data_IF_136720098352
#
_entry.id   IF_136720098352
#
_cell.length_a   1.000
_cell.length_b   1.000
_cell.length_c   1.000
_cell.angle_alpha   90.00
_cell.angle_beta   90.00
_cell.angle_gamma   90.00
#
_symmetry.space_group_name_H-M   'P 1'
#
loop_
_entity.id
_entity.type
_entity.pdbx_description
1 polymer ?
#
# COMPACT_ATOMS: atom_id res chain seq x y z
N UNK A 1 -9.87 4.30 9.19
CA UNK A 1 -9.21 5.12 8.50
C UNK A 1 -9.71 6.44 8.63
N UNK A 2 -8.72 7.20 8.33
CA UNK A 2 -8.97 8.59 8.32
C UNK A 2 -10.66 9.30 7.52
N UNK A 3 -10.47 8.41 6.28
CA UNK A 3 -11.97 8.33 4.89
C UNK A 3 -13.13 7.76 5.69
N UNK A 4 -13.35 6.91 7.16
CA UNK A 4 -13.83 6.45 7.65
C UNK A 4 -15.15 7.55 8.44
N UNK A 5 -14.07 8.33 8.99
CA UNK A 5 -14.69 9.55 9.84
C UNK A 5 -14.79 10.87 9.05
N UNK A 6 -14.87 11.04 7.81
CA UNK A 6 -15.76 12.07 6.86
C UNK A 6 -16.53 12.20 6.84
N UNK A 7 -17.69 13.07 7.49
CA UNK A 7 -18.63 13.43 7.69
C UNK A 7 -18.99 14.56 6.24
N UNK A 8 -18.95 15.09 5.80
CA UNK A 8 -19.07 16.17 4.86
C UNK A 8 -17.58 16.86 4.24
N UNK A 9 -17.47 17.21 3.11
CA UNK A 9 -16.45 17.50 2.18
C UNK A 9 -17.36 19.04 1.49
N UNK A 10 -16.65 19.90 1.37
CA UNK A 10 -16.92 20.79 0.64
C UNK A 10 -15.85 21.14 -0.60
N UNK A 11 -15.99 21.34 -1.82
CA UNK A 11 -15.36 21.00 -2.65
C UNK A 11 -15.49 22.34 -4.17
N UNK A 12 -14.27 22.79 -4.57
CA UNK A 12 -14.31 23.27 -6.13
C UNK A 12 -14.54 22.62 -7.07
N UNK A 13 -15.20 22.43 -7.67
CA UNK A 13 -15.23 21.56 -8.95
C UNK A 13 -14.46 21.94 -10.21
N UNK A 14 -14.20 20.99 -11.37
CA UNK A 14 -13.16 22.02 -12.58
C UNK A 14 -14.29 23.21 -13.34
N UNK A 15 -15.81 23.24 -13.15
CA UNK A 15 -16.40 24.05 -14.00
C UNK A 15 -16.56 25.66 -12.52
N UNK A 16 -15.31 25.16 -11.71
CA UNK A 16 -15.48 26.84 -10.70
C UNK A 16 -16.40 26.31 -9.50
N UNK A 17 -17.77 25.71 -9.78
CA UNK A 17 -18.95 25.19 -8.56
C UNK A 17 -18.44 24.78 -7.29
N UNK A 18 -18.48 25.43 -6.57
CA UNK A 18 -18.70 25.32 -5.12
C UNK A 18 -19.50 24.63 -4.68
N UNK A 19 -19.37 22.94 -4.28
CA UNK A 19 -20.27 21.88 -3.87
C UNK A 19 -20.12 21.27 -2.85
N UNK A 20 -21.31 20.92 -1.87
CA UNK A 20 -20.74 20.33 -0.42
C UNK A 20 -21.81 19.27 -0.33
N UNK A 21 -20.88 17.92 -0.31
CA UNK A 21 -21.72 16.18 -0.17
C UNK A 21 -20.75 16.02 1.31
N UNK A 22 -21.86 14.62 1.45
CA UNK A 22 -21.89 14.64 3.01
C UNK A 22 -22.47 13.04 2.88
N UNK A 23 -22.38 12.60 4.70
CA UNK A 23 -22.85 11.19 4.92
C UNK A 23 -24.40 10.64 4.44
N UNK A 24 -25.50 12.00 4.87
CA UNK A 24 -27.35 12.10 4.38
C UNK A 24 -26.95 12.05 2.52
N UNK A 25 -26.12 12.51 1.99
CA UNK A 25 -26.91 11.88 0.84
C UNK A 25 -26.85 10.60 0.33
N UNK A 26 -28.30 10.37 -1.15
CA UNK A 26 -28.43 9.53 -1.08
C UNK A 26 -27.23 8.62 -2.10
N UNK A 27 -27.03 7.70 -1.78
CA UNK A 27 -26.05 7.12 -2.47
C UNK A 27 -25.94 6.22 -3.86
N UNK A 28 -27.18 6.67 -4.39
CA UNK A 28 -27.22 6.36 -5.64
C UNK A 28 -27.27 8.29 -6.33
N UNK A 29 -27.46 8.75 -6.00
CA UNK A 29 -27.26 10.39 -6.61
C UNK A 29 -25.66 10.69 -6.71
N UNK A 30 -25.61 11.84 -7.71
CA UNK A 30 -24.07 11.94 -7.78
C UNK A 30 -23.08 12.82 -6.88
N UNK A 31 -23.68 13.46 -6.26
CA UNK A 31 -23.14 13.91 -4.87
C UNK A 31 -23.10 12.63 -3.77
N UNK A 32 -23.33 11.59 -3.49
CA UNK A 32 -23.54 10.41 -2.84
C UNK A 32 -22.61 9.62 -3.27
N UNK A 33 -22.32 9.80 -4.79
CA UNK A 33 -21.07 8.99 -5.32
C UNK A 33 -19.74 9.58 -5.23
N UNK A 34 -20.32 10.52 -5.00
CA UNK A 34 -18.97 11.73 -5.17
C UNK A 34 -18.31 11.87 -3.91
N UNK A 35 -19.40 12.00 -2.39
CA UNK A 35 -18.81 12.16 -1.13
C UNK A 35 -18.50 10.33 -1.02
N UNK A 36 -18.90 9.30 -1.89
CA UNK A 36 -18.13 7.61 -1.45
C UNK A 36 -16.48 7.50 -2.67
N UNK A 37 -16.55 8.15 -3.14
CA UNK A 37 -15.44 8.40 -3.97
C UNK A 37 -14.01 9.42 -3.11
N UNK A 38 -13.97 9.92 -2.03
CA UNK A 38 -13.40 11.40 -1.35
C UNK A 38 -13.27 10.87 -0.30
N UNK A 39 -13.93 9.56 -0.33
CA UNK A 39 -13.38 8.13 0.97
C UNK A 39 -12.57 7.29 1.04
N UNK A 40 -11.61 7.86 0.09
CA UNK A 40 -10.00 6.80 -0.21
C UNK A 40 -9.85 7.06 -1.61
N UNK A 41 -10.06 7.73 -2.27
CA UNK A 41 -9.38 8.06 -3.87
C UNK A 41 -8.23 8.24 -3.73
N UNK A 42 -8.14 9.33 -2.64
CA UNK A 42 -7.11 10.42 -2.75
C UNK A 42 -7.10 11.98 -3.56
N UNK A 43 -6.02 12.67 -3.14
CA UNK A 43 -6.33 14.12 -3.70
C UNK A 43 -5.93 14.22 -5.33
N UNK A 44 -6.46 15.52 -5.48
CA UNK A 44 -5.88 15.65 -7.29
C UNK A 44 -6.96 14.79 -8.41
N UNK A 45 -8.07 14.66 -7.56
CA UNK A 45 -9.11 13.71 -8.86
C UNK A 45 -10.68 14.02 -9.04
N UNK A 46 -11.14 14.98 -8.02
CA UNK A 46 -12.69 15.51 -8.30
C UNK A 46 -12.87 16.66 -8.24
N UNK A 47 -11.99 17.38 -7.57
CA UNK A 47 -11.98 19.26 -7.39
C UNK A 47 -10.84 19.36 -6.18
N UNK A 48 -10.90 20.55 -6.09
CA UNK A 48 -10.18 21.39 -4.65
C UNK A 48 -10.92 21.69 -4.00
N UNK A 49 -10.45 20.30 -2.84
CA UNK A 49 -10.74 20.22 -1.48
C UNK A 49 -11.03 21.79 -0.52
N UNK A 50 -11.99 22.22 0.10
CA UNK A 50 -11.83 23.63 0.60
C UNK A 50 -12.06 23.36 2.06
N UNK A 51 -12.90 22.37 2.69
CA UNK A 51 -13.66 21.72 3.52
C UNK A 51 -13.84 20.82 4.15
N UNK A 52 -13.23 20.34 4.75
CA UNK A 52 -13.92 18.41 6.00
C UNK A 52 -14.14 18.94 7.09
N UNK A 53 -15.33 18.35 7.36
CA UNK A 53 -16.16 18.34 8.58
C UNK A 53 -16.15 16.60 8.67
N UNK A 54 -15.45 16.40 10.24
CA UNK A 54 -15.34 15.12 10.22
C UNK A 54 -15.84 14.26 11.88
N UNK A 55 -16.05 12.96 11.75
CA UNK A 55 -16.99 12.66 13.81
C UNK A 55 -15.14 12.60 14.03
N UNK A 56 -15.22 12.96 15.34
CA UNK A 56 -14.51 12.52 16.67
C UNK A 56 -15.17 11.39 17.28
N UNK A 57 -13.59 10.73 17.59
CA UNK A 57 -13.60 9.61 19.00
C UNK A 57 -13.70 10.02 20.45
N UNK A 58 -14.76 9.62 20.39
CA UNK A 58 -14.25 9.52 22.63
C UNK A 58 -13.28 8.54 22.45
N UNK A 59 -12.79 9.17 23.80
CA UNK A 59 -11.51 8.30 24.37
C UNK A 59 -12.04 7.28 25.22
N UNK A 60 -11.78 5.93 25.81
CA UNK A 60 -12.39 5.18 27.08
C UNK A 60 -11.68 6.49 28.20
N UNK A 61 -10.98 6.67 28.55
CA UNK A 61 -10.65 7.51 29.93
C UNK A 61 -10.99 8.78 29.90
N UNK A 62 -12.49 8.97 30.48
CA UNK A 62 -12.85 10.29 30.80
C UNK A 62 -12.44 11.83 30.73
N UNK A 63 -10.83 11.13 31.71
CA UNK A 63 -10.32 12.47 31.47
C UNK A 63 -9.21 13.03 30.41
N UNK A 64 -9.50 12.29 29.35
CA UNK A 64 -8.52 12.32 27.84
C UNK A 64 -7.25 11.84 28.24
N UNK A 65 -7.01 11.17 28.84
CA UNK A 65 -5.89 10.21 28.42
C UNK A 65 -5.24 9.26 27.64
N UNK A 66 -4.54 9.37 27.11
CA UNK A 66 -4.08 8.29 26.59
C UNK A 66 -2.59 7.78 26.78
N UNK A 67 -2.41 6.67 26.58
CA UNK A 67 -0.99 6.27 26.96
C UNK A 67 -0.02 6.03 25.20
N UNK A 68 1.17 6.89 25.36
CA UNK A 68 1.52 7.11 24.17
C UNK A 68 3.31 6.82 24.67
N UNK A 69 3.97 6.44 23.44
CA UNK A 69 5.64 5.89 23.66
C UNK A 69 6.16 5.92 22.07
N UNK A 70 7.83 5.97 22.67
CA UNK A 70 8.62 5.46 21.52
C UNK A 70 9.98 4.83 22.23
N UNK A 71 10.21 3.93 21.78
CA UNK A 71 11.53 3.12 21.68
C UNK A 71 11.82 2.66 20.23
N UNK A 72 13.47 2.14 20.82
CA UNK A 72 14.27 1.34 19.68
C UNK A 72 15.07 0.30 20.33
N UNK A 73 14.68 -1.14 19.45
CA UNK A 73 15.23 -1.88 20.03
C UNK A 73 16.25 -2.38 18.90
N UNK A 74 17.50 -2.28 19.64
CA UNK A 74 19.08 -2.25 18.89
C UNK A 74 19.13 -3.86 19.23
N UNK A 75 19.06 -5.23 18.43
CA UNK A 75 19.49 -6.40 18.78
C UNK A 75 21.08 -6.41 18.67
N UNK A 76 21.49 -7.31 19.52
CA UNK A 76 22.58 -7.77 19.47
C UNK A 76 23.11 -8.38 18.21
N UNK A 77 24.62 -8.13 17.42
CA UNK A 77 24.53 -8.65 15.84
C UNK A 77 24.97 -10.10 16.51
N UNK A 78 25.32 -11.05 17.89
CA UNK A 78 24.62 -12.13 18.03
C UNK A 78 24.05 -13.24 17.47
N UNK A 79 24.23 -14.00 16.54
CA UNK A 79 23.76 -15.01 15.86
C UNK A 79 22.42 -15.22 16.61
N UNK A 80 22.53 -15.76 18.01
CA UNK A 80 21.63 -16.21 18.83
C UNK A 80 20.95 -15.40 19.29
N UNK A 81 21.11 -14.16 19.44
CA UNK A 81 20.19 -12.28 19.85
C UNK A 81 19.68 -12.74 18.82
N UNK A 82 19.71 -12.63 17.69
CA UNK A 82 19.27 -12.25 16.52
C UNK A 82 18.09 -13.55 16.00
N UNK A 83 18.35 -14.16 15.88
CA UNK A 83 17.51 -15.56 16.29
C UNK A 83 16.14 -15.31 17.22
N UNK A 84 16.67 -14.94 18.18
CA UNK A 84 15.22 -14.54 19.23
C UNK A 84 14.54 -13.23 18.93
N UNK A 85 15.06 -12.06 18.61
CA UNK A 85 14.79 -10.72 17.67
C UNK A 85 13.67 -11.24 16.90
N UNK A 86 14.05 -12.19 15.50
CA UNK A 86 13.64 -12.18 14.57
C UNK A 86 12.05 -13.23 14.86
N UNK A 87 12.49 -14.09 16.21
CA UNK A 87 11.22 -15.23 16.44
C UNK A 87 9.89 -14.26 17.53
N UNK A 88 11.08 -13.02 17.74
CA UNK A 88 10.01 -11.83 18.59
C UNK A 88 9.01 -11.16 17.61
N UNK A 89 10.10 -10.31 16.71
CA UNK A 89 8.73 -10.30 15.84
C UNK A 89 7.96 -10.86 14.88
N UNK A 90 8.44 -11.87 14.50
CA UNK A 90 7.24 -12.98 13.94
C UNK A 90 5.66 -12.85 14.73
N UNK A 91 6.36 -13.70 16.43
CA UNK A 91 5.30 -13.09 17.35
C UNK A 91 3.99 -11.95 17.56
N UNK A 92 5.19 -11.07 17.48
CA UNK A 92 4.74 -9.51 18.00
C UNK A 92 3.61 -9.18 16.35
N UNK A 93 3.97 -9.21 15.04
CA UNK A 93 3.22 -9.11 13.93
C UNK A 93 1.84 -9.86 14.25
N UNK A 94 2.02 -11.37 14.23
CA UNK A 94 0.88 -12.11 14.69
C UNK A 94 -0.19 -12.12 16.23
N UNK A 95 0.88 -11.11 16.68
CA UNK A 95 -0.17 -11.56 18.56
C UNK A 95 -1.56 -10.62 17.79
N UNK A 96 -2.44 -11.26 18.53
CA UNK A 96 -4.26 -10.62 18.47
C UNK A 96 -3.67 -9.17 19.83
N UNK A 97 -3.92 -8.28 18.84
CA UNK A 97 -3.82 -7.20 19.25
C UNK A 97 -5.43 -6.00 19.76
N UNK A 98 -5.76 -5.92 21.35
CA UNK A 98 -6.92 -5.00 21.42
C UNK A 98 -7.10 -4.34 20.09
N UNK A 99 -8.73 -3.80 20.47
CA UNK A 99 -8.77 -2.57 19.36
C UNK A 99 -8.08 -0.77 20.00
N UNK A 100 -8.37 -0.97 21.43
CA UNK A 100 -7.10 0.06 22.23
C UNK A 100 -6.11 0.17 21.73
N UNK A 101 -5.48 -0.69 21.16
CA UNK A 101 -4.16 -0.29 20.90
C UNK A 101 -3.42 -1.01 19.39
N UNK A 102 -2.41 0.45 19.27
CA UNK A 102 -1.68 0.47 17.92
C UNK A 102 -0.21 0.82 18.25
N UNK A 103 0.23 -0.52 17.57
CA UNK A 103 2.08 -0.25 17.74
C UNK A 103 2.10 -0.22 16.48
N UNK A 104 2.77 0.81 16.13
CA UNK A 104 3.60 1.19 14.62
C UNK A 104 4.99 0.37 14.88
N UNK A 105 5.62 -0.01 13.67
CA UNK A 105 7.13 -0.55 13.67
C UNK A 105 7.50 -0.70 12.67
N UNK A 106 8.94 0.30 12.77
CA UNK A 106 9.80 0.48 11.88
C UNK A 106 11.28 -0.02 11.79
N UNK A 107 10.94 -0.82 10.81
CA UNK A 107 13.11 -1.57 10.28
C UNK A 107 13.72 -0.37 10.17
N UNK A 108 15.00 -0.01 10.77
CA UNK A 108 16.00 0.57 10.08
C UNK A 108 17.64 0.11 9.94
N UNK A 109 17.99 0.45 8.77
CA UNK A 109 19.33 0.57 8.63
C UNK A 109 19.96 1.26 8.01
N UNK A 110 20.49 1.54 9.23
CA UNK A 110 21.58 3.05 9.39
C UNK A 110 22.91 2.71 8.61
N UNK A 111 22.91 3.23 7.75
CA UNK A 111 24.53 3.50 6.80
C UNK A 111 25.66 3.26 8.17
N UNK A 112 25.36 4.77 8.71
CA UNK A 112 26.52 5.24 9.72
C UNK A 112 26.34 4.38 11.31
N UNK A 113 25.62 3.82 11.40
CA UNK A 113 25.22 2.50 12.41
C UNK A 113 25.86 1.41 12.36
N UNK A 114 26.66 1.17 12.51
CA UNK A 114 27.81 0.14 12.77
C UNK A 114 27.46 -0.85 13.73
N UNK A 115 26.94 -0.49 15.31
CA UNK A 115 26.42 -1.21 16.41
C UNK A 115 25.52 -2.45 16.43
N UNK A 116 24.68 -2.05 14.98
CA UNK A 116 23.53 -3.96 15.12
C UNK A 116 23.65 -3.87 13.43
N UNK A 117 23.27 -5.14 12.96
CA UNK A 117 22.73 -4.86 12.00
C UNK A 117 21.78 -4.18 11.57
N UNK A 118 20.39 -3.93 12.46
CA UNK A 118 19.31 -3.15 11.91
C UNK A 118 18.80 -2.90 13.57
N UNK A 119 17.88 -1.99 13.48
CA UNK A 119 17.06 -1.64 14.43
C UNK A 119 15.44 -1.94 14.58
N UNK A 120 14.28 -1.81 15.31
CA UNK A 120 13.08 -1.54 15.01
C UNK A 120 12.74 -0.41 15.85
N UNK A 121 12.18 0.48 15.75
CA UNK A 121 11.80 1.35 16.18
C UNK A 121 10.02 1.23 16.41
N UNK A 122 9.23 1.54 17.70
CA UNK A 122 8.20 1.35 17.76
C UNK A 122 7.74 1.92 18.30
N UNK A 123 6.41 2.52 17.84
CA UNK A 123 5.59 3.75 18.30
C UNK A 123 4.31 3.20 18.91
N UNK A 124 3.88 3.73 19.70
CA UNK A 124 3.22 3.29 21.21
C UNK A 124 1.75 4.32 21.03
N UNK A 125 0.82 3.79 20.90
CA UNK A 125 -0.78 4.34 21.18
C UNK A 125 -1.39 3.54 21.73
N UNK A 126 -2.16 4.17 23.15
CA UNK A 126 -3.22 3.26 23.00
C UNK A 126 -3.90 3.79 23.96
N UNK A 127 -5.42 3.83 24.05
CA UNK A 127 -6.49 4.48 24.36
C UNK A 127 -7.04 3.88 25.93
N UNK A 128 -6.68 4.30 27.38
CA UNK A 128 -6.68 3.75 28.48
C UNK A 128 -5.89 4.23 29.03
N UNK A 129 -5.51 3.69 30.61
CA UNK A 129 -4.78 3.49 31.57
C UNK A 129 -3.15 3.19 31.53
N UNK A 130 -2.72 3.86 32.33
CA UNK A 130 -1.60 3.45 32.29
C UNK A 130 -0.98 1.68 32.58
N UNK A 131 -2.12 1.41 33.90
CA UNK A 131 -2.11 0.23 34.06
C UNK A 131 -3.05 -0.79 33.45
N UNK A 132 -3.40 -0.37 33.09
CA UNK A 132 -4.11 -1.48 31.84
C UNK A 132 -3.00 -1.92 30.50
N UNK A 133 -2.54 -0.58 29.78
CA UNK A 133 -1.36 -0.68 29.21
C UNK A 133 -0.62 -1.64 29.59
N UNK A 134 0.64 -1.44 30.95
CA UNK A 134 1.36 -2.10 31.18
C UNK A 134 1.40 -3.60 31.35
N UNK A 135 -0.69 -4.06 32.15
CA UNK A 135 -0.54 -5.19 32.02
C UNK A 135 -0.90 -6.06 30.62
N UNK A 136 -1.40 -5.46 29.79
CA UNK A 136 -1.57 -5.92 28.00
C UNK A 136 -0.22 -6.46 27.82
N UNK A 137 0.96 -5.19 28.21
CA UNK A 137 2.38 -5.40 27.88
C UNK A 137 2.71 -6.97 28.11
N UNK A 138 3.01 -6.92 29.49
CA UNK A 138 3.33 -8.34 30.38
C UNK A 138 2.57 -9.54 29.75
N UNK A 139 1.44 -9.94 29.60
CA UNK A 139 0.23 -10.98 28.97
C UNK A 139 1.07 -10.79 27.16
N UNK A 140 1.05 -9.76 26.36
CA UNK A 140 1.22 -10.15 25.24
C UNK A 140 3.06 -10.12 24.49
N UNK A 141 3.44 -9.45 25.20
CA UNK A 141 4.98 -9.25 24.81
C UNK A 141 5.96 -10.31 26.05
N UNK A 142 6.61 -11.90 25.21
CA UNK A 142 6.92 -12.57 26.12
C UNK A 142 8.40 -12.09 26.05
N UNK A 143 8.85 -11.22 25.53
CA UNK A 143 10.33 -10.70 25.30
C UNK A 143 10.30 -9.91 26.90
N UNK A 144 11.30 -10.32 27.64
CA UNK A 144 11.22 -9.43 28.89
C UNK A 144 11.68 -7.82 28.86
N UNK A 145 12.82 -7.84 28.13
CA UNK A 145 13.79 -6.72 27.58
C UNK A 145 12.46 -5.53 26.83
N UNK A 146 12.36 -6.17 25.56
CA UNK A 146 11.12 -5.43 25.19
C UNK A 146 9.92 -4.72 25.63
N UNK A 147 9.38 -5.76 26.69
CA UNK A 147 8.11 -5.49 27.45
C UNK A 147 8.98 -4.47 28.51
N UNK A 148 9.78 -4.69 29.18
CA UNK A 148 10.02 -3.70 30.07
C UNK A 148 10.53 -2.21 29.29
N UNK A 149 10.73 -1.64 28.82
CA UNK A 149 11.41 -0.95 27.33
C UNK A 149 10.02 -0.28 27.01
N UNK A 150 8.93 -1.03 26.30
CA UNK A 150 7.72 -0.40 25.71
C UNK A 150 6.89 0.20 27.02
N UNK A 151 7.13 -0.72 28.10
CA UNK A 151 6.65 0.12 29.45
C UNK A 151 6.99 1.06 30.26
N UNK A 152 8.49 1.25 29.86
CA UNK A 152 9.08 2.48 30.65
C UNK A 152 9.36 3.49 29.53
N UNK A 153 9.11 3.51 28.06
CA UNK A 153 9.00 4.66 27.20
C UNK A 153 7.67 4.81 26.39
N UNK A 154 6.52 4.43 27.72
CA UNK A 154 5.46 4.93 27.39
C UNK A 154 5.01 5.87 28.65
N UNK A 155 4.06 6.74 28.28
CA UNK A 155 3.51 7.33 29.89
C UNK A 155 2.21 7.60 29.42
N UNK A 156 1.23 7.90 30.21
CA UNK A 156 -0.23 8.45 30.26
C UNK A 156 -0.38 9.90 30.09
N UNK A 157 -0.74 10.60 29.16
CA UNK A 157 -0.98 12.09 29.19
C UNK A 157 -2.08 12.61 28.43
N UNK A 158 -1.86 13.66 28.32
CA UNK A 158 -3.63 13.91 27.51
C UNK A 158 -3.62 14.14 26.60
N UNK A 159 -4.22 13.21 25.70
CA UNK A 159 -4.38 13.09 24.15
C UNK A 159 -3.87 14.29 23.29
N UNK A 160 -4.42 15.87 23.69
CA UNK A 160 -3.82 17.10 23.25
C UNK A 160 -2.55 17.74 23.16
N UNK A 161 -2.06 17.42 24.32
CA UNK A 161 -0.46 17.54 24.63
C UNK A 161 0.33 16.29 23.71
N UNK A 162 0.24 15.12 23.88
CA UNK A 162 0.98 14.76 23.23
C UNK A 162 0.74 14.41 21.37
N UNK A 163 -0.16 14.61 21.12
CA UNK A 163 -0.32 15.08 19.70
C UNK A 163 0.16 16.49 18.99
N UNK A 164 0.34 17.74 20.21
CA UNK A 164 0.82 18.44 19.73
C UNK A 164 2.10 18.39 20.26
N UNK A 165 3.08 18.08 21.44
CA UNK A 165 4.24 17.85 21.88
C UNK A 165 4.99 16.74 20.89
N UNK A 166 4.19 15.76 20.67
CA UNK A 166 5.62 14.66 19.43
C UNK A 166 4.92 14.50 18.49
N UNK A 167 3.36 14.22 17.61
CA UNK A 167 3.21 14.24 16.83
C UNK A 167 3.44 15.62 15.95
N UNK A 168 3.12 16.86 16.48
CA UNK A 168 3.07 18.36 15.63
C UNK A 168 4.88 17.84 15.39
N UNK A 169 5.41 17.85 16.05
CA UNK A 169 6.95 18.19 16.14
C UNK A 169 7.33 17.22 15.22
N UNK A 170 7.08 16.39 15.23
CA UNK A 170 7.58 15.22 14.05
C UNK A 170 7.21 16.20 13.00
N UNK A 171 5.79 16.28 12.51
CA UNK A 171 5.53 16.58 11.21
C UNK A 171 6.06 17.99 10.96
N UNK A 172 6.28 18.85 11.85
CA UNK A 172 6.86 20.47 11.60
C UNK A 172 8.15 19.77 11.22
N UNK A 173 8.79 18.65 11.62
CA UNK A 173 10.33 18.19 11.05
C UNK A 173 10.05 17.96 9.98
N UNK A 174 9.46 17.02 9.78
CA UNK A 174 9.51 16.43 7.81
C UNK A 174 8.99 17.31 7.20
N UNK A 175 7.85 18.40 7.21
CA UNK A 175 7.82 19.32 6.70
C UNK A 175 9.08 20.80 6.10
N UNK A 176 10.12 20.59 7.83
CA UNK A 176 11.35 21.58 7.28
C UNK A 176 12.23 20.40 6.54
N UNK A 177 11.79 19.57 6.61
CA UNK A 177 12.88 18.68 5.59
C UNK A 177 12.86 18.29 4.00
N UNK A 178 11.02 18.81 3.91
CA UNK A 178 10.70 18.99 2.64
C UNK A 178 11.03 20.12 1.91
N UNK A 179 11.52 21.09 3.09
CA UNK A 179 12.07 22.24 2.01
C UNK A 179 13.39 22.65 1.39
N UNK A 180 14.07 22.43 0.57
CA UNK A 180 15.64 22.79 0.06
C UNK A 180 16.08 23.50 0.68
N UNK A 181 16.06 24.10 1.94
CA UNK A 181 16.86 25.00 2.59
C UNK A 181 17.71 24.53 3.06
N UNK A 182 17.87 23.58 3.52
CA UNK A 182 19.07 22.81 4.54
C UNK A 182 20.13 22.92 3.57
N UNK A 183 21.30 22.52 3.94
CA UNK A 183 22.78 22.37 4.21
C UNK A 183 22.75 21.23 3.39
N UNK A 184 22.12 20.09 3.44
CA UNK A 184 22.13 18.82 3.05
C UNK A 184 20.73 18.58 2.18
N UNK A 185 21.14 18.17 0.60
CA UNK A 185 19.47 17.98 0.02
C UNK A 185 19.76 16.02 0.06
N UNK A 186 18.48 15.76 0.63
CA UNK A 186 18.34 14.42 0.64
C UNK A 186 17.12 13.78 -0.35
N UNK A 187 17.75 12.74 -1.09
CA UNK A 187 17.13 12.55 -1.67
C UNK A 187 16.15 11.08 -1.06
N UNK A 188 15.27 10.76 -1.45
CA UNK A 188 13.72 9.69 -1.20
C UNK A 188 12.99 9.00 -2.14
N UNK A 189 12.86 7.67 -1.72
CA UNK A 189 12.37 6.68 -2.77
C UNK A 189 11.42 6.06 -1.74
N UNK A 190 10.06 5.43 -2.31
CA UNK A 190 9.19 5.04 -1.78
C UNK A 190 8.85 3.75 -1.96
N UNK A 191 7.91 3.01 -1.69
CA UNK A 191 7.14 1.87 -2.26
C UNK A 191 5.91 1.25 -1.12
N UNK A 192 4.81 0.97 -1.47
CA UNK A 192 4.21 0.51 -0.77
C UNK A 192 3.40 -0.90 -1.15
N UNK A 193 3.18 -1.60 0.49
CA UNK A 193 2.40 -3.08 0.39
C UNK A 193 0.77 -3.14 1.17
N UNK A 194 0.51 -4.07 1.39
CA UNK A 194 -0.61 -3.87 2.33
C UNK A 194 -0.57 -5.56 2.55
N UNK A 195 -0.65 -5.61 3.54
CA UNK A 195 -0.05 -7.48 4.25
C UNK A 195 -1.89 -7.51 5.35
N UNK A 196 -1.95 -8.79 5.04
CA UNK A 196 -2.93 -9.32 6.14
C UNK A 196 -1.87 -10.01 7.20
N UNK A 197 -2.67 -10.17 8.38
CA UNK A 197 -2.09 -11.37 9.57
C UNK A 197 -2.68 -12.56 9.23
N UNK A 198 -1.05 -12.97 8.55
CA UNK A 198 -0.68 -14.43 7.96
C UNK A 198 0.57 -14.70 7.98
N UNK A 199 0.69 -15.79 9.38
CA UNK A 199 2.27 -15.93 10.08
C UNK A 199 3.38 -16.52 9.30
N UNK A 200 2.74 -17.37 8.16
CA UNK A 200 3.66 -17.56 7.47
C UNK A 200 4.29 -16.84 6.27
N UNK A 201 3.45 -15.95 6.15
CA UNK A 201 3.42 -14.44 4.80
C UNK A 201 4.50 -13.82 5.74
N UNK A 202 4.37 -13.42 7.24
CA UNK A 202 4.74 -12.79 7.43
C UNK A 202 6.43 -13.29 7.97
N UNK A 203 6.43 -13.98 8.20
CA UNK A 203 7.54 -14.96 8.38
C UNK A 203 8.42 -14.92 7.63
N UNK A 204 8.01 -15.03 6.31
CA UNK A 204 8.60 -14.82 5.04
C UNK A 204 9.24 -13.22 4.72
N UNK A 205 8.25 -12.37 4.83
CA UNK A 205 8.28 -10.55 5.11
C UNK A 205 9.06 -10.45 5.28
N UNK A 206 9.24 -10.84 6.82
CA UNK A 206 10.20 -10.02 7.95
C UNK A 206 11.69 -11.08 7.24
N UNK A 207 12.18 -12.28 7.12
CA UNK A 207 13.10 -12.26 6.77
C UNK A 207 13.90 -12.07 5.14
N UNK A 208 13.12 -11.48 4.57
CA UNK A 208 13.39 -10.63 3.37
C UNK A 208 13.63 -9.34 3.63
N UNK A 209 13.21 -8.97 4.33
CA UNK A 209 13.38 -7.43 4.88
C UNK A 209 14.77 -7.00 5.68
N UNK A 210 15.03 -8.40 6.74
CA UNK A 210 16.14 -8.00 6.86
C UNK A 210 17.03 -8.78 5.92
N UNK A 211 17.26 -9.79 4.99
CA UNK A 211 18.12 -9.91 4.03
C UNK A 211 18.70 -8.62 2.88
N UNK A 212 17.12 -7.96 2.94
CA UNK A 212 17.20 -6.53 1.87
C UNK A 212 18.27 -6.03 2.38
N UNK A 213 17.96 -5.80 4.14
CA UNK A 213 18.71 -5.25 4.80
C UNK A 213 20.33 -5.24 5.28
N UNK A 214 20.86 -6.51 5.21
CA UNK A 214 21.91 -6.73 5.35
C UNK A 214 22.63 -6.23 3.78
N UNK A 215 21.93 -6.93 2.51
CA UNK A 215 22.25 -6.70 1.40
C UNK A 215 22.71 -4.56 1.28
N UNK A 216 21.86 -4.03 1.37
CA UNK A 216 22.00 -2.45 1.54
C UNK A 216 23.03 -2.46 2.18
N UNK A 217 23.62 -2.78 3.10
CA UNK A 217 25.11 -2.16 4.20
C UNK A 217 26.20 -2.71 3.10
N UNK A 218 25.87 -3.84 2.36
CA UNK A 218 27.03 -4.51 1.59
C UNK A 218 27.11 -3.78 0.50
N UNK A 219 26.12 -3.25 -0.51
CA UNK A 219 26.13 -2.33 -2.01
C UNK A 219 26.50 -1.35 -1.53
N UNK A 220 26.50 -0.80 -0.60
CA UNK A 220 26.30 0.87 -0.35
C UNK A 220 27.45 1.49 1.13
N UNK A 221 28.59 0.39 1.14
CA UNK A 221 29.28 0.67 1.86
C UNK A 221 30.02 2.19 2.12
N UNK A 222 30.03 2.87 2.76
CA UNK A 222 30.53 4.10 3.58
C UNK A 222 29.53 5.44 2.78
N UNK A 223 28.42 4.57 2.40
CA UNK A 223 27.56 5.97 2.06
C UNK A 223 26.56 6.60 3.12
N UNK A 224 25.93 7.84 3.10
CA UNK A 224 25.33 8.45 3.86
C UNK A 224 23.46 7.56 3.24
N UNK A 225 23.44 7.02 3.89
CA UNK A 225 22.45 5.83 3.34
C UNK A 225 20.88 5.27 4.68
N UNK A 226 20.09 5.72 4.41
CA UNK A 226 18.77 4.75 5.55
C UNK A 226 17.87 4.01 4.89
N UNK A 227 17.84 2.69 5.20
CA UNK A 227 16.52 2.36 4.49
C UNK A 227 15.51 1.94 5.86
N UNK A 228 14.34 2.51 5.48
CA UNK A 228 13.61 2.27 6.77
C UNK A 228 12.42 1.16 5.88
N UNK A 229 11.74 0.23 6.99
CA UNK A 229 10.63 -0.61 6.68
C UNK A 229 9.48 -0.13 7.41
N UNK A 230 8.61 0.42 7.19
CA UNK A 230 7.56 1.11 8.17
C UNK A 230 5.85 -0.01 8.11
N UNK A 231 6.02 -0.47 9.16
CA UNK A 231 4.24 -1.24 9.68
C UNK A 231 3.70 -0.86 10.35
N UNK A 232 2.50 0.13 9.84
CA UNK A 232 1.32 0.77 10.71
C UNK A 232 -0.09 -0.29 10.33
N UNK A 233 -0.18 -0.70 11.50
CA UNK A 233 -1.20 -1.34 12.08
C UNK A 233 -2.63 -0.68 11.36
N UNK A 234 -3.03 -1.20 10.91
CA UNK A 234 -4.44 -0.64 9.73
C UNK A 234 -5.85 -1.58 9.97
N UNK A 235 -5.77 -2.81 10.74
CA UNK A 235 -7.04 -3.73 11.31
C UNK A 235 -8.31 -3.34 12.15
N UNK A 236 -8.41 -4.33 12.85
CA UNK A 236 -9.70 -4.41 13.60
C UNK A 236 -10.56 -2.86 13.20
N UNK A 237 -11.14 -2.25 13.75
CA UNK A 237 -12.10 -1.06 13.11
C UNK A 237 -11.74 -0.49 11.82
N UNK A 238 -11.17 -0.61 11.34
CA UNK A 238 -10.43 -0.20 9.81
C UNK A 238 -11.52 -1.28 9.26
N UNK A 239 -11.42 -2.85 9.18
CA UNK A 239 -12.08 -3.62 8.71
C UNK A 239 -12.84 -4.13 8.60
N UNK A 240 -13.93 -3.49 9.73
CA UNK A 240 -14.90 -3.55 9.57
C UNK A 240 -16.18 -3.02 8.95
N UNK A 241 -15.58 -2.65 7.92
CA UNK A 241 -16.51 -1.65 6.48
C UNK A 241 -16.23 -2.76 5.34
N UNK A 242 -17.05 -2.55 4.63
CA UNK A 242 -16.95 -3.62 3.31
C UNK A 242 -16.46 -2.98 2.44
N UNK A 243 -15.86 -3.70 1.54
CA UNK A 243 -14.75 -3.24 0.44
C UNK A 243 -15.03 -2.36 -0.34
N UNK A 244 -16.64 -2.22 -0.88
CA UNK A 244 -16.98 -1.67 -1.20
C UNK A 244 -17.73 -0.58 -0.64
N UNK A 245 -17.96 -0.28 0.90
CA UNK A 245 -18.72 0.75 1.28
C UNK A 245 -17.97 1.83 1.13
N UNK A 246 -16.60 2.00 0.84
CA UNK A 246 -15.65 3.35 0.18
C UNK A 246 -15.16 3.27 -0.91
N UNK A 247 -14.24 4.21 -1.24
CA UNK A 247 -13.77 4.11 -2.35
C UNK A 247 -12.16 3.55 -1.71
N UNK A 248 -11.42 3.09 -0.69
CA UNK A 248 -10.62 2.65 0.21
C UNK A 248 -11.18 1.34 0.03
N UNK A 249 -10.70 0.31 -0.59
CA UNK A 249 -10.67 -0.94 -0.88
C UNK A 249 -10.32 -2.11 0.08
N UNK A 250 -9.17 -1.92 0.34
CA UNK A 250 -8.34 -2.93 1.28
C UNK A 250 -8.60 -2.99 2.85
N UNK A 251 -9.68 -3.67 2.98
CA UNK A 251 -10.37 -3.35 4.00
C UNK A 251 -9.60 -4.72 5.75
N UNK A 252 -9.36 -5.98 4.85
CA UNK A 252 -9.22 -6.89 5.55
C UNK A 252 -7.82 -6.91 5.70
N UNK A 253 -7.28 -5.60 4.94
CA UNK A 253 -5.61 -5.73 5.86
C UNK A 253 -5.54 -5.50 7.35
N UNK A 254 -4.11 -5.76 7.94
CA UNK A 254 -4.21 -5.36 9.19
C UNK A 254 -2.69 -4.89 9.19
N UNK A 255 -1.89 -4.34 8.05
CA UNK A 255 -1.08 -3.63 8.15
C UNK A 255 -0.73 -2.93 6.62
N UNK A 256 -0.99 -2.02 6.70
CA UNK A 256 -0.21 -0.89 5.60
C UNK A 256 1.69 -1.19 6.03
N UNK A 257 2.36 -0.71 4.88
CA UNK A 257 3.53 -1.29 4.87
C UNK A 257 4.57 -0.08 3.86
N UNK A 258 5.43 0.20 3.87
CA UNK A 258 6.37 1.13 3.05
C UNK A 258 7.69 0.63 3.58
N UNK A 259 8.47 0.60 2.42
CA UNK A 259 9.80 1.01 2.34
C UNK A 259 9.90 2.62 2.02
N UNK A 260 11.14 3.28 3.02
CA UNK A 260 11.82 4.55 2.56
C UNK A 260 13.39 4.18 2.25
N UNK A 261 13.34 3.94 0.88
CA UNK A 261 15.31 4.80 1.14
C UNK A 261 15.23 6.51 1.12
N UNK A 262 16.50 6.63 1.75
CA UNK A 262 16.86 8.10 1.98
C UNK A 262 18.21 8.74 1.52
N UNK A 263 19.13 8.81 1.00
CA UNK A 263 20.33 8.94 0.80
C UNK A 263 20.96 10.20 0.43
N UNK A 264 22.39 10.79 0.52
CA UNK A 264 22.69 12.42 0.09
C UNK A 264 23.38 12.12 -1.14
N UNK A 265 23.80 11.34 -1.62
CA UNK A 265 24.89 11.61 -3.25
C UNK A 265 23.72 11.31 -4.18
N UNK A 266 23.58 12.36 -4.83
CA UNK A 266 22.74 12.59 -6.16
C UNK A 266 23.48 11.30 -7.58
N UNK A 267 24.31 11.13 -7.23
CA UNK A 267 24.91 9.63 -8.39
C UNK A 267 24.42 8.47 -8.24
N UNK A 268 24.24 8.54 -6.69
CA UNK A 268 23.51 7.26 -6.93
C UNK A 268 22.20 6.96 -6.74
N UNK A 269 21.47 7.53 -7.82
CA UNK A 269 19.95 7.46 -8.29
C UNK A 269 19.58 6.22 -8.54
N UNK A 270 20.46 5.92 -9.64
CA UNK A 270 20.29 4.81 -10.25
C UNK A 270 19.93 3.47 -9.59
N UNK A 271 21.39 3.58 -9.04
CA UNK A 271 21.49 2.17 -7.98
C UNK A 271 19.99 2.05 -6.32
N UNK A 272 19.83 3.38 -5.98
CA UNK A 272 18.79 3.02 -5.22
C UNK A 272 17.68 2.77 -5.50
N UNK A 273 17.45 3.19 -7.21
CA UNK A 273 16.00 2.56 -7.60
C UNK A 273 16.33 1.70 -8.29
N UNK A 274 17.00 1.03 -8.15
CA UNK A 274 17.58 -0.60 -9.18
C UNK A 274 17.55 -1.73 -7.80
N UNK A 275 17.49 -0.99 -6.41
CA UNK A 275 17.81 -1.52 -5.09
C UNK A 275 15.97 -1.83 -4.70
N UNK A 276 15.77 -0.62 -4.67
CA UNK A 276 14.37 -0.39 -4.66
C UNK A 276 13.45 -1.26 -5.33
N UNK A 277 13.48 -1.64 -6.46
CA UNK A 277 12.58 -2.45 -7.18
C UNK A 277 12.87 -3.79 -7.09
N UNK A 278 14.20 -4.28 -6.92
CA UNK A 278 15.14 -5.59 -6.20
C UNK A 278 14.11 -6.04 -4.81
N UNK A 279 13.89 -5.40 -4.38
CA UNK A 279 13.58 -5.39 -2.87
C UNK A 279 11.77 -5.42 -3.11
N UNK A 280 10.90 -4.82 -4.02
CA UNK A 280 9.91 -4.75 -4.51
C UNK A 280 9.30 -5.57 -5.02
N UNK A 281 9.79 -6.26 -5.98
CA UNK A 281 9.67 -7.53 -6.34
C UNK A 281 9.37 -8.80 -5.14
N UNK A 282 10.47 -8.77 -4.47
CA UNK A 282 10.32 -10.10 -3.77
C UNK A 282 9.57 -9.55 -2.51
N UNK A 283 8.96 -8.59 -2.14
CA UNK A 283 8.07 -8.54 -0.96
C UNK A 283 6.12 -8.15 -2.11
N UNK A 284 6.28 -8.15 -3.28
CA UNK A 284 4.97 -7.63 -3.81
C UNK A 284 4.31 -9.04 -3.88
N UNK A 285 4.65 -10.29 -4.50
CA UNK A 285 3.91 -11.72 -3.95
C UNK A 285 3.34 -11.59 -2.52
N UNK A 286 3.78 -11.20 -1.60
CA UNK A 286 3.21 -11.03 -0.02
C UNK A 286 2.18 -10.12 0.36
N UNK A 287 2.12 -9.04 -0.49
CA UNK A 287 0.93 -8.15 -0.82
C UNK A 287 -0.50 -8.78 -0.95
N UNK A 288 -1.36 -8.16 -0.17
CA UNK A 288 -2.37 -8.76 -1.00
C UNK A 288 -3.19 -8.87 -2.37
N UNK A 289 -3.70 -9.65 -2.79
CA UNK A 289 -3.73 -10.27 -4.67
C UNK A 289 -2.48 -9.95 -5.51
N UNK A 290 -1.57 -10.12 -4.50
CA UNK A 290 -0.10 -10.24 -5.27
C UNK A 290 0.51 -8.02 -5.91
N UNK A 291 -0.68 -7.56 -5.52
CA UNK A 291 -0.16 -6.69 -5.76
C UNK A 291 -1.01 -5.13 -5.39
N UNK A 292 -1.31 -4.98 -4.17
CA UNK A 292 -2.23 -3.93 -3.10
C UNK A 292 -1.02 -2.73 -3.03
N UNK A 293 -1.63 -1.69 -2.80
CA UNK A 293 -0.87 -0.40 -2.30
C UNK A 293 -1.73 0.81 -1.97
N UNK A 294 -0.79 1.22 -0.82
CA UNK A 294 -1.91 2.49 -0.44
C UNK A 294 -1.58 4.27 -1.00
N UNK A 295 -2.86 4.70 -1.76
CA UNK A 295 -2.49 5.63 -2.81
C UNK A 295 -2.15 7.04 -1.76
N UNK A 296 -1.79 7.10 -0.47
CA UNK A 296 -1.18 7.89 0.39
C UNK A 296 0.23 8.11 0.20
N UNK A 297 0.72 7.11 0.02
CA UNK A 297 2.22 5.98 0.04
C UNK A 297 1.81 5.65 -1.96
N UNK A 298 2.26 6.79 -2.49
CA UNK A 298 2.66 6.83 -3.89
C UNK A 298 3.45 6.47 -4.36
N UNK A 299 3.86 4.65 -5.61
CA UNK A 299 5.01 4.43 -5.79
C UNK A 299 4.95 4.88 -7.18
N UNK A 300 6.28 5.96 -7.42
CA UNK A 300 6.74 6.74 -8.69
C UNK A 300 6.72 5.12 -10.03
N UNK A 301 6.60 4.18 -9.62
CA UNK A 301 7.23 3.45 -11.02
C UNK A 301 6.19 2.83 -10.88
N UNK A 302 5.04 3.16 -10.53
CA UNK A 302 3.95 1.99 -11.05
C UNK A 302 2.94 2.96 -12.16
N UNK A 303 3.03 1.98 -13.46
CA UNK A 303 2.70 2.79 -14.36
C UNK A 303 0.89 3.23 -14.27
N UNK A 304 0.35 4.05 -15.15
CA UNK A 304 -0.53 4.99 -14.92
C UNK A 304 -1.75 3.79 -15.39
N UNK A 305 -1.14 2.93 -16.17
CA UNK A 305 -2.48 1.67 -16.34
C UNK A 305 -2.85 1.00 -15.29
N UNK A 306 -1.67 0.28 -14.99
CA UNK A 306 -1.91 -0.48 -13.38
C UNK A 306 -2.46 0.13 -12.14
N UNK A 307 -2.04 1.43 -11.44
CA UNK A 307 -1.77 1.89 -10.85
C UNK A 307 -3.38 2.23 -10.10
N UNK A 308 -4.55 2.16 -10.82
CA UNK A 308 -5.91 1.97 -10.45
C UNK A 308 -6.12 0.58 -9.72
N UNK A 309 -5.78 -0.44 -10.15
CA UNK A 309 -6.08 -1.92 -10.29
C UNK A 309 -5.47 -1.96 -8.54
N UNK A 310 -4.22 -1.38 -8.49
CA UNK A 310 -3.23 -1.62 -7.36
C UNK A 310 -4.05 -0.66 -5.98
N UNK A 311 -4.42 0.35 -6.27
CA UNK A 311 -5.26 1.43 -5.26
C UNK A 311 -5.90 0.82 -5.00
N UNK A 312 -7.32 0.92 -5.90
CA UNK A 312 -8.57 0.32 -5.82
C UNK A 312 -9.23 -0.66 -6.09
N UNK A 313 -8.35 -1.62 -6.81
CA UNK A 313 -8.96 -3.18 -7.26
C UNK A 313 -10.08 -2.78 -7.69
N UNK A 314 -11.25 -3.05 -7.56
CA UNK A 314 -12.76 -3.37 -8.61
C UNK A 314 -13.47 -1.99 -7.61
N UNK A 315 -12.92 -1.52 -7.16
CA UNK A 315 -13.51 0.17 -6.68
C UNK A 315 -13.06 0.93 -7.88
N UNK A 316 -11.93 0.64 -8.68
CA UNK A 316 -11.68 2.00 -9.46
C UNK A 316 -13.12 1.98 -10.68
N UNK A 317 -13.52 1.01 -11.30
CA UNK A 317 -15.01 1.01 -12.42
C UNK A 317 -15.87 2.00 -11.85
N UNK A 318 -15.82 2.37 -10.59
CA UNK A 318 -17.14 3.50 -9.96
C UNK A 318 -16.23 4.75 -9.88
N UNK A 319 -15.32 4.33 -9.58
CA UNK A 319 -14.55 5.91 -9.73
C UNK A 319 -14.22 6.64 -11.11
N UNK A 320 -13.84 5.76 -11.94
CA UNK A 320 -14.07 6.42 -13.44
C UNK A 320 -15.41 6.74 -13.27
N UNK A 321 -16.50 6.30 -13.43
CA UNK A 321 -17.57 6.15 -13.42
C UNK A 321 -18.07 7.64 -12.56
N UNK A 322 -17.68 8.06 -12.06
CA UNK A 322 -17.88 9.46 -11.09
C UNK A 322 -17.01 10.34 -11.48
N UNK A 323 -15.84 9.71 -12.13
CA UNK A 323 -14.74 10.67 -12.91
C UNK A 323 -15.55 11.47 -13.94
N UNK A 324 -16.08 10.76 -14.74
CA UNK A 324 -17.00 11.18 -15.86
C UNK A 324 -18.48 11.78 -16.12
N UNK A 325 -18.87 11.96 -14.58
CA UNK A 325 -19.78 12.81 -13.78
C UNK A 325 -19.32 14.23 -13.42
N UNK A 326 -18.14 14.24 -12.96
CA UNK A 326 -17.97 15.29 -11.69
C UNK A 326 -16.56 16.11 -12.70
N UNK A 327 -15.99 15.44 -13.33
CA UNK A 327 -14.64 16.02 -14.14
C UNK A 327 -14.58 15.25 -15.83
N UNK A 328 -15.44 15.93 -16.38
CA UNK A 328 -15.92 14.87 -17.91
C UNK A 328 -14.80 15.49 -18.63
N UNK A 329 -14.07 16.36 -19.05
CA UNK A 329 -12.75 17.00 -19.63
C UNK A 329 -11.22 16.14 -18.89
N UNK A 330 -11.17 15.51 -17.69
CA UNK A 330 -10.22 15.47 -17.52
C UNK A 330 -10.05 16.68 -16.72
N UNK A 331 -10.01 17.47 -16.52
CA UNK A 331 -8.92 18.89 -16.00
C UNK A 331 -8.10 18.45 -14.37
N UNK A 332 -8.63 17.54 -13.84
CA UNK A 332 -7.65 17.04 -12.44
C UNK A 332 -7.23 15.88 -13.03
N UNK A 333 -6.39 15.72 -13.90
CA UNK A 333 -4.97 14.83 -14.72
C UNK A 333 -3.63 14.92 -14.23
N UNK A 334 -3.44 13.69 -13.43
CA UNK A 334 -1.72 13.13 -12.73
C UNK A 334 -1.49 12.04 -13.31
N UNK A 335 -0.56 11.40 -13.32
CA UNK A 335 0.36 10.08 -13.73
C UNK A 335 -0.63 8.78 -12.78
N UNK A 336 -1.20 8.97 -11.76
CA UNK A 336 -1.48 7.87 -11.36
C UNK A 336 -2.99 7.74 -10.32
N UNK A 337 -3.73 9.74 -10.92
CA UNK A 337 -5.16 9.34 -11.11
C UNK A 337 -6.22 8.82 -11.84
N UNK A 338 -7.56 9.13 -11.26
CA UNK A 338 -8.38 8.21 -11.37
C UNK A 338 -8.65 8.83 -13.08
N UNK A 339 -8.64 7.75 -14.09
CA UNK A 339 -9.24 7.98 -15.12
C UNK A 339 -10.51 8.35 -15.86
N UNK A 340 -10.90 8.82 -16.63
CA UNK A 340 -11.99 8.60 -17.47
C UNK A 340 -12.24 7.39 -17.84
N UNK A 341 -13.37 6.68 -18.36
CA UNK A 341 -13.62 5.57 -18.61
C UNK A 341 -13.58 4.79 -20.32
N UNK A 342 -12.43 4.14 -20.37
CA UNK A 342 -11.65 3.21 -21.49
C UNK A 342 -13.26 3.47 -22.34
N UNK A 343 -13.45 3.75 -23.77
CA UNK A 343 -14.13 3.68 -24.73
C UNK A 343 -14.03 1.82 -24.93
N UNK A 344 -15.82 1.37 -25.25
CA UNK A 344 -15.70 -0.02 -25.32
C UNK A 344 -15.32 -0.50 -26.72
N UNK A 345 -14.82 -0.29 -27.55
CA UNK A 345 -14.14 0.05 -28.72
C UNK A 345 -12.55 -0.36 -29.11
N UNK A 346 -11.85 -0.38 -27.32
CA UNK A 346 -10.98 -0.24 -26.86
C UNK A 346 -11.07 -1.74 -25.92
N UNK A 347 -11.87 -2.07 -25.78
CA UNK A 347 -11.71 -3.35 -24.82
C UNK A 347 -12.22 -4.66 -26.17
N UNK A 348 -12.32 -4.77 -27.28
CA UNK A 348 -12.46 -5.37 -28.33
C UNK A 348 -10.78 -5.59 -29.03
N UNK A 349 -9.76 -5.63 -28.27
CA UNK A 349 -8.65 -5.87 -28.99
C UNK A 349 -8.18 -7.07 -27.99
N UNK A 350 -9.19 -8.44 -27.64
CA UNK A 350 -8.55 -9.24 -27.64
C UNK A 350 -8.20 -10.04 -28.89
N UNK A 351 -7.01 -10.87 -28.36
CA UNK A 351 -5.89 -11.04 -29.12
C UNK A 351 -6.57 -12.56 -30.16
N UNK A 352 -7.17 -12.06 -31.32
CA UNK A 352 -7.76 -13.14 -32.33
C UNK A 352 -6.45 -14.39 -32.67
N UNK A 353 -6.07 -14.89 -31.87
CA UNK A 353 -5.39 -16.36 -32.15
C UNK A 353 -5.32 -17.15 -33.35
N UNK A 354 -6.88 -17.03 -33.96
CA UNK A 354 -7.35 -17.65 -35.18
C UNK A 354 -7.00 -17.49 -36.21
N UNK A 355 -6.65 -15.54 -36.40
CA UNK A 355 -6.51 -15.37 -37.71
C UNK A 355 -4.91 -15.30 -38.09
N UNK A 356 -3.61 -15.72 -37.44
CA UNK A 356 -2.84 -15.49 -37.66
C UNK A 356 -1.83 -16.74 -38.16
N UNK A 357 -2.65 -17.68 -38.30
CA UNK A 357 -2.51 -19.19 -38.62
C UNK A 357 -2.53 -19.34 -40.12
N UNK A 358 -2.78 -18.38 -40.95
CA UNK A 358 -3.39 -18.50 -42.45
C UNK A 358 -2.16 -17.91 -43.39
N UNK A 359 -1.20 -17.20 -43.17
CA UNK A 359 -0.35 -16.67 -44.04
C UNK A 359 1.24 -17.17 -43.72
N UNK A 360 1.60 -18.06 -43.60
CA UNK A 360 3.06 -18.42 -43.39
C UNK A 360 3.19 -19.68 -43.80
N UNK A 361 4.30 -19.83 -45.04
CA UNK A 361 4.89 -20.83 -45.68
C UNK A 361 5.24 -21.71 -45.01
N UNK A 362 5.27 -23.00 -45.71
CA UNK A 362 5.03 -24.07 -44.80
C UNK A 362 6.42 -24.69 -44.56
N UNK A 363 7.52 -23.59 -44.98
CA UNK A 363 8.66 -24.17 -44.00
C UNK A 363 9.51 -23.61 -42.41
N UNK A 364 8.64 -22.89 -42.26
CA UNK A 364 8.98 -22.67 -40.76
C UNK A 364 8.12 -23.68 -40.00
N UNK A 365 6.89 -23.79 -39.82
CA UNK A 365 6.76 -25.10 -39.37
C UNK A 365 7.48 -26.23 -38.69
N UNK A 366 8.43 -26.47 -39.15
CA UNK A 366 9.43 -27.78 -38.98
C UNK A 366 10.23 -27.41 -37.68
N UNK A 367 10.80 -26.19 -37.70
CA UNK A 367 11.23 -25.18 -36.20
C UNK A 367 10.84 -25.51 -35.03
N UNK A 368 9.43 -25.52 -35.10
CA UNK A 368 8.60 -25.91 -33.24
C UNK A 368 8.42 -27.21 -33.65
N UNK A 369 8.70 -28.30 -33.96
CA UNK A 369 8.69 -29.29 -33.30
C UNK A 369 9.22 -30.23 -32.97
N UNK A 370 10.48 -29.79 -32.27
CA UNK A 370 12.09 -30.56 -32.01
C UNK A 370 11.86 -29.63 -30.27
N UNK A 371 11.12 -29.23 -29.91
CA UNK A 371 10.56 -28.96 -28.31
C UNK A 371 9.47 -29.39 -26.86
N UNK A 372 9.24 -30.58 -27.75
CA UNK A 372 8.31 -31.18 -27.16
C UNK A 372 8.16 -32.72 -27.10
N UNK A 373 9.10 -32.97 -25.73
CA UNK A 373 9.84 -34.69 -25.15
C UNK A 373 10.13 -34.33 -23.26
N UNK A 374 8.98 -34.79 -22.70
CA UNK A 374 8.56 -35.75 -21.35
C UNK A 374 7.91 -34.95 -20.29
N UNK A 375 6.38 -35.64 -20.51
CA UNK A 375 5.69 -35.52 -19.51
C UNK A 375 5.64 -36.58 -19.19
N UNK A 376 5.77 -37.76 -18.14
CA UNK A 376 5.30 -38.61 -16.91
C UNK A 376 5.85 -37.88 -15.29
N UNK A 377 4.76 -37.94 -14.29
CA UNK A 377 3.31 -39.21 -14.12
C UNK A 377 3.04 -38.59 -12.95
N UNK A 378 1.60 -38.82 -13.07
CA UNK A 378 0.55 -38.68 -11.32
C UNK A 378 -0.34 -39.20 -11.40
N UNK A 379 -0.56 -39.97 -10.37
CA UNK A 379 -1.52 -40.75 -10.40
C UNK A 379 -2.80 -40.31 -10.20
N UNK A 380 -4.03 -41.41 -9.92
CA UNK A 380 -5.71 -40.89 -9.73
C UNK A 380 -6.00 -41.16 -8.19
N UNK A 381 -7.25 -40.71 -8.38
CA UNK A 381 -7.68 -40.41 -6.65
C UNK A 381 -9.50 -41.52 -7.38
N UNK A 382 -9.87 -41.75 -6.68
CA UNK A 382 -11.30 -42.68 -7.41
C UNK A 382 -12.16 -42.13 -6.75
N UNK A 383 -13.70 -42.27 -7.04
CA UNK A 383 -14.51 -40.92 -7.07
C UNK A 383 -15.93 -41.75 -5.99
N UNK A 384 -16.55 -40.65 -5.88
CA UNK A 384 -17.93 -40.56 -5.39
C UNK A 384 -18.95 -41.60 -4.73
N UNK A 385 -19.65 -40.47 -3.82
CA UNK A 385 -21.09 -41.00 -3.44
C UNK A 385 -21.89 -39.96 -2.38
N UNK A 386 -22.99 -39.59 -2.02
CA UNK A 386 -24.08 -39.97 -2.75
C UNK A 386 -24.73 -38.31 -3.25
N UNK A 387 -26.17 -38.06 -3.72
CA UNK A 387 -27.35 -38.88 -3.74
C UNK A 387 -28.83 -37.74 -4.27
N UNK A 388 -29.44 -38.44 -4.95
CA UNK A 388 -30.79 -37.40 -5.65
C UNK A 388 -31.95 -37.29 -5.19
N UNK A 389 -32.76 -36.75 -5.68
CA UNK A 389 -34.17 -36.24 -5.24
C UNK A 389 -34.05 -34.78 -5.29
N UNK A 390 -34.77 -33.83 -5.90
CA UNK A 390 -36.82 -34.05 -6.69
C UNK A 390 -37.16 -32.76 -5.85
N UNK A 391 -38.17 -32.18 -6.10
CA UNK A 391 -38.47 -32.20 -7.54
C UNK A 391 -39.33 -30.43 -7.34
N UNK A 392 -39.77 -29.76 -8.34
CA UNK A 392 -40.39 -28.69 -8.89
C UNK A 392 -40.32 -27.65 -8.80
N UNK A 393 -40.47 -26.49 -10.10
CA UNK A 393 -41.33 -25.58 -10.22
C UNK A 393 -41.61 -24.06 -9.41
N UNK A 394 -41.38 -23.12 -9.29
CA UNK A 394 -42.02 -21.65 -10.27
C UNK A 394 -41.04 -21.21 -10.62
N UNK A 395 -40.98 -19.92 -11.97
CA UNK A 395 -40.41 -18.81 -12.11
C UNK A 395 -41.03 -17.80 -11.92
N UNK A 396 -40.06 -16.89 -11.12
CA UNK A 396 -40.32 -15.65 -10.82
C UNK A 396 -39.02 -14.99 -11.14
N UNK A 397 -39.51 -13.31 -12.22
CA UNK A 397 -38.57 -13.27 -12.47
C UNK A 397 -37.74 -11.46 -12.03
N UNK A 398 -36.63 -12.32 -11.19
CA UNK A 398 -35.96 -10.98 -11.16
C UNK A 398 -34.64 -11.36 -11.42
N UNK A 399 -33.86 -10.28 -12.15
CA UNK A 399 -32.50 -11.06 -12.42
C UNK A 399 -31.63 -10.81 -11.54
N UNK A 400 -31.07 -10.95 -10.25
CA UNK A 400 -30.01 -11.37 -9.45
C UNK A 400 -28.56 -11.33 -10.16
N UNK A 401 -27.74 -9.64 -9.79
CA UNK A 401 -26.89 -10.09 -10.85
C UNK A 401 -25.88 -10.70 -9.26
N UNK A 402 -25.55 -11.85 -9.68
CA UNK A 402 -24.89 -12.48 -8.82
C UNK A 402 -23.00 -12.01 -8.77
N UNK A 403 -22.72 -11.24 -7.75
CA UNK A 403 -21.77 -10.58 -7.59
C UNK A 403 -20.58 -11.98 -6.92
N UNK A 404 -20.10 -12.39 -8.42
CA UNK A 404 -19.18 -13.31 -8.28
C UNK A 404 -17.75 -12.34 -8.27
N UNK A 405 -17.52 -12.28 -6.81
CA UNK A 405 -16.39 -11.94 -6.37
C UNK A 405 -15.04 -12.70 -6.98
N UNK A 406 -13.82 -12.14 -8.07
CA UNK A 406 -13.18 -13.11 -8.91
C UNK A 406 -12.73 -13.73 -8.35
N UNK A 407 -12.73 -15.78 -8.80
CA UNK A 407 -12.66 -16.41 -8.09
C UNK A 407 -11.32 -16.54 -9.28
N UNK A 408 -10.19 -16.90 -8.64
CA UNK A 408 -8.90 -17.91 -9.24
C UNK A 408 -8.80 -18.09 -10.40
N UNK A 409 -9.43 -17.17 -11.69
CA UNK A 409 -9.55 -17.59 -13.20
C UNK A 409 -8.55 -16.31 -14.10
N UNK A 410 -8.43 -14.78 -12.78
CA UNK A 410 -7.79 -13.64 -13.49
C UNK A 410 -6.35 -14.10 -12.99
N UNK A 411 -5.75 -14.97 -12.22
CA UNK A 411 -4.06 -14.40 -11.93
C UNK A 411 -3.11 -14.85 -12.63
N UNK A 412 -3.60 -15.63 -13.76
CA UNK A 412 -2.69 -16.06 -14.61
C UNK A 412 -1.72 -14.98 -16.20
N UNK A 413 -2.89 -14.34 -16.39
CA UNK A 413 -2.50 -13.02 -17.08
C UNK A 413 -1.88 -11.82 -16.39
N UNK A 414 -2.19 -11.57 -14.81
CA UNK A 414 -1.03 -10.57 -14.25
C UNK A 414 0.35 -11.24 -14.15
N UNK A 415 0.52 -12.19 -14.21
CA UNK A 415 2.30 -12.04 -14.34
C UNK A 415 2.59 -12.16 -15.85
N UNK A 416 1.79 -13.31 -16.95
CA UNK A 416 1.66 -12.93 -18.12
C UNK A 416 2.51 -11.28 -18.88
N UNK A 417 1.09 -10.44 -18.25
CA UNK A 417 1.77 -8.87 -18.31
C UNK A 417 2.95 -8.35 -17.90
N UNK A 418 3.87 -8.94 -17.24
CA UNK A 418 4.67 -8.33 -16.22
C UNK A 418 6.10 -8.98 -16.59
N UNK A 419 5.66 -10.40 -17.29
CA UNK A 419 7.39 -11.42 -18.27
C UNK A 419 7.66 -10.71 -19.30
N UNK A 420 6.44 -10.19 -20.20
CA UNK A 420 6.52 -9.79 -21.51
C UNK A 420 7.23 -8.52 -22.18
N UNK A 421 7.70 -8.07 -21.20
CA UNK A 421 8.45 -6.43 -21.04
C UNK A 421 9.38 -6.67 -21.92
N UNK A 422 9.85 -6.66 -23.12
CA UNK A 422 10.88 -6.31 -23.61
C UNK A 422 11.66 -5.15 -22.75
N UNK A 423 13.06 -4.98 -22.56
CA UNK A 423 13.87 -3.74 -22.46
C UNK A 423 14.40 -3.38 -23.41
N UNK A 424 14.43 -1.76 -24.11
CA UNK A 424 15.05 -1.45 -25.22
C UNK A 424 16.15 -1.64 -24.64
N UNK A 425 17.01 -2.46 -26.15
CA UNK A 425 18.58 -2.69 -25.93
C UNK A 425 19.22 -1.08 -25.77
N UNK A 426 20.42 -0.98 -24.59
CA UNK A 426 21.32 0.48 -25.51
C UNK A 426 21.74 0.64 -26.32
N UNK A 427 21.28 1.35 -27.03
CA UNK A 427 22.10 2.20 -28.21
C UNK A 427 21.50 3.09 -29.26
N UNK A 428 22.11 4.19 -28.41
CA UNK A 428 21.63 5.72 -29.01
C UNK A 428 21.78 6.63 -28.39
N UNK A 429 22.48 7.71 -28.99
CA UNK A 429 22.91 8.75 -28.45
C UNK A 429 21.96 10.10 -28.84
N UNK A 430 21.81 10.70 -27.01
CA UNK A 430 20.53 11.88 -27.04
C UNK A 430 21.34 13.18 -27.55
N UNK A 431 20.93 13.85 -28.09
CA UNK A 431 22.26 14.81 -28.35
C UNK A 431 21.12 15.59 -27.88
N UNK A 432 22.02 17.09 -26.99
CA UNK A 432 21.45 17.83 -26.12
C UNK A 432 21.64 18.84 -26.62
N UNK A 433 20.88 19.55 -27.92
CA UNK A 433 20.39 21.11 -28.45
C UNK A 433 19.52 21.53 -28.46
N UNK A 434 18.59 21.65 -27.09
CA UNK A 434 17.10 21.95 -27.70
C UNK A 434 16.47 22.62 -26.61
N UNK A 435 17.34 23.35 -25.72
CA UNK A 435 16.42 23.90 -24.56
C UNK A 435 16.83 25.07 -24.61
N UNK A 436 15.47 25.38 -25.12
CA UNK A 436 15.49 27.13 -25.41
C UNK A 436 13.93 27.86 -25.75
N UNK A 437 13.50 27.79 -24.46
CA UNK A 437 12.03 29.23 -24.32
C UNK A 437 11.81 28.80 -22.76
N UNK A 438 11.81 29.28 -22.15
CA UNK A 438 11.53 29.50 -20.58
C UNK A 438 9.84 29.12 -19.87
N UNK A 439 9.88 27.97 -19.53
CA UNK A 439 8.26 27.74 -18.38
C UNK A 439 9.02 27.53 -16.69
N UNK A 440 8.87 28.44 -16.64
CA UNK A 440 9.10 28.19 -14.95
C UNK A 440 7.86 27.83 -14.47
N UNK A 441 7.85 26.59 -14.06
CA UNK A 441 6.65 25.34 -13.36
C UNK A 441 6.53 26.12 -11.82
N UNK A 442 5.57 26.62 -11.41
CA UNK A 442 4.91 27.32 -10.32
C UNK A 442 4.55 25.65 -9.49
N UNK A 443 4.39 24.48 -9.74
CA UNK A 443 4.22 23.47 -8.69
C UNK A 443 5.44 23.38 -7.32
N UNK A 444 6.61 24.38 -7.45
CA UNK A 444 6.80 24.85 -5.89
C UNK A 444 6.06 25.30 -4.87
N UNK A 445 4.46 25.52 -5.36
CA UNK A 445 3.83 25.70 -4.66
C UNK A 445 2.36 24.94 -4.74
N UNK A 446 3.00 24.41 -3.28
CA UNK A 446 2.59 23.21 -3.45
C UNK A 446 0.46 23.11 -2.93
N UNK A 447 -0.08 22.44 -3.82
CA UNK A 447 -1.82 22.30 -3.64
C UNK A 447 -2.20 20.94 -4.11
#
# INVERSE_FOLDING_TARGET
>A
MGCDTLKQATLVTADGRIVTVSDKDKANSDEGRLFWALRGAGGGNFGVVVEFKMYLSKLQNEEGLVVAGRYVWLPSPAAKAMDEFMKTMERFYTTDWPDQITIDSTWLCDLKQTGSELGVRFLVYYDGTKEEFDKLIDDKVKQKDLAKQLKRRSLAEKSTRFLHETLASQWSEETIKAFPSGSEVKHKLYSSFVFKNDASRIKSVISIIRQEMAAFRREFPGEDGLLQVTWIHSGGKASAKKRSETAFRWRDCTYHAYIMLEWQEKWLEMDMRGFLQKFKEKLRPFSMMGRAAFINFPDAALQSNASERVYYGNNRQKLQSIKKIWDRDNFFQWNQGVRLPQPESAKTQTFNVKAASASLPADELRMLSSFAINSESAPASPPSSLGDEGDDRTLGDEGDVVDMDEQLLTDVNASEEWDSFDHPAASGQINYSALGRGIIDLSALGF
#
